data_IF_027042791055
#
_entry.id   IF_027042791055
#
_cell.length_a   1.000
_cell.length_b   1.000
_cell.length_c   1.000
_cell.angle_alpha   90.00
_cell.angle_beta   90.00
_cell.angle_gamma   90.00
#
_symmetry.space_group_name_H-M   'P 1'
#
loop_
_entity.id
_entity.type
_entity.pdbx_description
1 polymer ?
#
# COMPACT_ATOMS: atom_id res chain seq x y z
N UNK A 1 45.62 -3.52 -16.01
CA UNK A 1 45.34 -2.82 -16.52
C UNK A 1 43.98 -2.87 -15.51
N UNK A 2 43.27 -1.76 -14.67
CA UNK A 2 42.11 -2.11 -14.08
C UNK A 2 40.56 -1.38 -15.09
N UNK A 3 40.17 -1.83 -15.85
CA UNK A 3 38.95 -1.37 -16.38
C UNK A 3 38.58 -0.39 -15.60
N UNK A 4 38.09 0.74 -15.98
CA UNK A 4 37.55 1.85 -15.38
C UNK A 4 36.27 1.57 -15.98
N UNK A 5 35.20 1.01 -15.22
CA UNK A 5 33.75 0.87 -15.48
C UNK A 5 33.43 1.66 -14.65
N UNK A 6 33.12 2.94 -14.60
CA UNK A 6 32.31 3.84 -14.45
C UNK A 6 30.90 3.75 -14.18
N UNK A 7 30.77 3.42 -13.05
CA UNK A 7 29.35 2.86 -12.70
C UNK A 7 28.58 4.43 -12.94
N UNK A 8 27.79 3.74 -14.07
CA UNK A 8 26.97 5.23 -14.59
C UNK A 8 25.68 5.00 -13.37
N UNK A 9 25.83 6.32 -13.26
CA UNK A 9 24.38 6.56 -11.97
C UNK A 9 23.45 7.11 -12.64
N UNK A 10 22.02 6.17 -12.51
CA UNK A 10 20.96 6.82 -13.48
C UNK A 10 20.71 8.34 -13.13
N UNK A 11 19.78 9.04 -13.91
CA UNK A 11 20.14 10.42 -13.67
C UNK A 11 18.58 10.68 -13.06
N UNK A 12 17.93 11.19 -12.89
CA UNK A 12 16.93 12.32 -12.35
C UNK A 12 16.34 12.21 -13.52
N UNK A 13 14.89 11.83 -13.50
CA UNK A 13 14.05 11.96 -14.52
C UNK A 13 12.31 12.86 -13.88
N UNK A 14 12.25 13.43 -14.66
CA UNK A 14 10.53 13.85 -14.23
C UNK A 14 9.83 12.74 -13.36
N UNK A 15 9.66 11.20 -13.65
CA UNK A 15 8.53 10.58 -13.51
C UNK A 15 9.68 10.12 -11.69
N UNK A 16 10.96 10.29 -11.62
CA UNK A 16 11.91 10.46 -10.09
C UNK A 16 13.24 9.72 -10.96
N UNK A 17 14.26 9.15 -10.23
CA UNK A 17 15.47 8.40 -10.26
C UNK A 17 15.24 6.81 -10.82
N UNK A 18 15.54 6.49 -12.15
CA UNK A 18 15.64 4.98 -12.10
C UNK A 18 17.17 4.73 -11.92
N UNK A 19 17.12 3.74 -11.22
CA UNK A 19 18.48 3.09 -10.57
C UNK A 19 19.18 2.19 -11.84
N UNK A 20 18.23 1.71 -12.71
CA UNK A 20 19.01 0.63 -13.73
C UNK A 20 17.92 1.48 -15.13
N UNK A 21 17.78 2.40 -16.03
CA UNK A 21 17.22 2.94 -16.72
C UNK A 21 17.03 1.67 -17.75
N UNK A 22 17.75 0.25 -18.02
CA UNK A 22 17.22 -0.49 -19.06
C UNK A 22 16.12 -1.49 -18.23
N UNK A 23 16.01 -1.50 -17.16
CA UNK A 23 14.59 -2.12 -16.84
C UNK A 23 13.56 -1.02 -15.73
N UNK A 24 12.60 -0.72 -16.03
CA UNK A 24 11.90 0.54 -15.07
C UNK A 24 11.06 -0.12 -14.52
N UNK A 25 10.53 -1.45 -14.67
CA UNK A 25 10.04 -2.77 -13.60
C UNK A 25 10.56 -2.31 -12.24
N UNK A 26 12.41 -3.13 -11.80
CA UNK A 26 13.08 -3.08 -10.95
C UNK A 26 13.65 -1.83 -10.38
N UNK A 27 13.78 -0.32 -11.36
CA UNK A 27 13.62 0.78 -10.75
C UNK A 27 12.87 1.18 -10.15
N UNK A 28 11.42 1.02 -10.63
CA UNK A 28 10.08 1.08 -9.74
C UNK A 28 10.58 0.77 -8.39
N UNK A 29 10.11 -0.63 -8.31
CA UNK A 29 10.24 -1.31 -6.81
C UNK A 29 11.40 -0.84 -6.40
N UNK A 30 12.35 -0.53 -6.79
CA UNK A 30 13.83 -0.55 -6.08
C UNK A 30 13.34 1.19 -5.16
N UNK A 31 13.00 1.98 -5.75
CA UNK A 31 12.58 3.61 -5.70
C UNK A 31 11.84 4.02 -4.73
N UNK A 32 10.40 2.85 -4.84
CA UNK A 32 9.59 2.50 -3.76
C UNK A 32 10.13 2.13 -2.19
N UNK A 33 11.10 0.76 -2.30
CA UNK A 33 11.90 0.75 -1.18
C UNK A 33 12.79 1.89 -0.40
N UNK A 34 13.24 2.31 -1.87
CA UNK A 34 13.68 3.65 -1.07
C UNK A 34 13.35 4.90 -0.60
N UNK A 35 11.86 5.40 -1.15
CA UNK A 35 11.06 6.05 -0.95
C UNK A 35 10.73 5.87 0.96
N UNK A 36 10.12 4.42 1.06
CA UNK A 36 9.93 4.11 2.86
C UNK A 36 10.90 4.33 3.33
N UNK A 37 12.24 4.92 3.27
CA UNK A 37 13.13 5.02 4.16
C UNK A 37 13.27 6.31 5.13
N UNK A 38 11.93 6.90 4.33
CA UNK A 38 11.68 8.50 4.96
C UNK A 38 11.03 8.04 6.23
N UNK A 39 9.98 7.48 6.03
CA UNK A 39 9.27 6.55 7.42
C UNK A 39 9.33 5.84 8.24
N UNK A 40 10.65 5.18 7.63
CA UNK A 40 11.17 3.89 8.66
C UNK A 40 11.30 3.08 8.52
N UNK A 41 10.84 2.57 7.21
CA UNK A 41 10.57 1.48 6.45
C UNK A 41 12.43 0.43 5.95
N UNK A 42 13.41 1.92 5.92
CA UNK A 42 14.17 1.04 5.69
C UNK A 42 15.89 2.35 5.72
N UNK A 43 16.72 1.89 5.40
CA UNK A 43 17.49 3.05 5.33
C UNK A 43 18.87 3.26 3.92
N UNK A 44 18.60 4.27 3.39
CA UNK A 44 19.30 4.59 2.29
C UNK A 44 20.58 3.90 1.68
N UNK A 45 21.62 3.71 2.76
CA UNK A 45 22.87 3.07 2.66
C UNK A 45 23.04 1.41 2.34
N UNK A 46 21.62 1.02 3.35
CA UNK A 46 21.29 -0.58 2.94
C UNK A 46 20.70 -0.81 1.62
N UNK A 47 19.79 0.04 1.46
CA UNK A 47 19.25 -0.12 0.11
C UNK A 47 20.11 -0.41 -1.02
N UNK A 48 20.97 1.11 -1.13
CA UNK A 48 21.96 1.01 -2.30
C UNK A 48 23.07 -0.22 -2.14
N UNK A 49 23.26 -0.63 -1.13
CA UNK A 49 23.94 -1.86 -1.04
C UNK A 49 23.16 -3.09 -1.12
N UNK A 50 22.03 -3.11 -0.74
CA UNK A 50 21.17 -3.77 -2.14
C UNK A 50 20.96 -4.23 -3.17
N UNK A 51 21.14 -3.23 -3.71
CA UNK A 51 20.92 -2.90 -5.05
C UNK A 51 22.42 -2.53 -5.93
N UNK A 52 23.60 -2.94 -5.55
CA UNK A 52 24.67 -3.29 -5.88
C UNK A 52 24.85 -4.94 -6.53
N UNK A 53 24.20 -5.70 -5.72
CA UNK A 53 23.59 -6.96 -5.53
C UNK A 53 22.86 -7.90 -6.70
N UNK A 54 21.49 -6.55 -7.19
CA UNK A 54 20.70 -7.21 -8.22
C UNK A 54 21.26 -6.88 -9.35
N UNK A 55 20.68 -8.00 -10.23
CA UNK A 55 20.89 -8.03 -11.73
C UNK A 55 19.82 -7.50 -11.84
N UNK A 56 19.27 -6.80 -12.86
CA UNK A 56 17.99 -6.69 -13.74
C UNK A 56 17.01 -7.65 -14.60
N UNK A 57 16.44 -7.54 -14.16
CA UNK A 57 15.38 -9.08 -14.33
C UNK A 57 16.05 -10.17 -14.30
N UNK A 58 16.50 -10.32 -13.02
CA UNK A 58 16.63 -11.59 -12.37
C UNK A 58 16.27 -11.64 -11.15
N UNK A 59 14.85 -12.18 -11.18
CA UNK A 59 14.15 -12.24 -9.88
C UNK A 59 14.96 -12.83 -8.57
N UNK A 60 15.54 -14.00 -9.14
CA UNK A 60 16.28 -14.56 -7.60
C UNK A 60 17.76 -13.59 -7.16
N UNK A 61 18.17 -13.00 -7.61
CA UNK A 61 18.72 -12.10 -7.58
C UNK A 61 18.49 -10.82 -6.50
N UNK A 62 17.13 -10.38 -6.83
CA UNK A 62 15.95 -9.47 -5.99
C UNK A 62 16.24 -9.94 -4.57
N UNK A 63 15.47 -11.60 -4.53
CA UNK A 63 15.37 -12.40 -3.67
C UNK A 63 16.09 -12.66 -2.70
N UNK A 64 17.38 -12.69 -2.99
CA UNK A 64 18.77 -12.99 -2.22
C UNK A 64 19.44 -11.66 -1.06
N UNK A 65 18.74 -10.24 -2.41
CA UNK A 65 19.85 -9.49 -1.86
C UNK A 65 19.06 -8.76 -0.70
N UNK A 66 17.87 -8.64 -0.96
CA UNK A 66 16.94 -8.27 0.13
C UNK A 66 16.60 -9.08 1.24
N UNK A 67 16.16 -10.77 0.96
CA UNK A 67 16.53 -11.08 2.08
C UNK A 67 17.58 -11.47 3.45
N UNK A 68 18.69 -11.17 2.71
CA UNK A 68 20.29 -11.38 3.75
C UNK A 68 19.95 -9.92 4.11
N UNK A 69 19.56 -8.52 3.70
CA UNK A 69 19.89 -7.55 4.71
C UNK A 69 18.38 -7.73 5.59
N UNK A 70 16.96 -8.59 4.99
CA UNK A 70 15.84 -8.64 5.81
C UNK A 70 16.35 -8.90 7.22
N UNK A 71 17.04 -10.04 6.92
CA UNK A 71 17.24 -11.37 8.30
C UNK A 71 18.54 -10.45 9.17
N UNK A 72 19.39 -9.85 8.73
CA UNK A 72 20.45 -8.72 9.50
C UNK A 72 19.85 -7.71 10.50
N UNK A 73 18.53 -7.32 9.11
CA UNK A 73 17.68 -6.49 10.60
C UNK A 73 16.71 -6.68 11.37
N UNK A 74 16.44 -8.37 11.61
CA UNK A 74 15.75 -8.84 12.33
C UNK A 74 16.42 -9.45 13.50
N UNK A 75 17.82 -10.05 12.99
CA UNK A 75 18.52 -10.25 14.16
C UNK A 75 19.24 -9.75 15.20
N UNK A 76 19.05 -8.27 14.41
CA UNK A 76 19.62 -7.35 15.38
C UNK A 76 18.74 -6.56 15.88
N UNK A 77 17.49 -6.58 15.91
CA UNK A 77 16.52 -6.08 16.68
C UNK A 77 15.98 -6.77 17.83
N UNK A 78 16.48 -8.32 17.60
CA UNK A 78 16.42 -9.27 18.74
C UNK A 78 17.42 -8.91 19.84
N UNK A 79 18.66 -9.09 19.01
CA UNK A 79 19.82 -8.75 19.82
C UNK A 79 19.36 -7.25 20.55
N UNK A 80 18.88 -6.49 20.08
CA UNK A 80 19.06 -4.74 20.56
C UNK A 80 17.67 -5.09 21.64
N UNK A 81 17.11 -5.79 21.39
CA UNK A 81 15.68 -5.73 22.14
C UNK A 81 15.68 -6.57 23.67
N UNK A 82 16.95 -7.84 23.38
CA UNK A 82 17.64 -8.46 24.53
C UNK A 82 18.52 -7.60 25.79
N UNK A 83 18.96 -6.41 24.72
CA UNK A 83 19.62 -5.51 25.46
C UNK A 83 18.91 -4.94 26.20
N UNK A 84 17.51 -4.37 25.85
CA UNK A 84 16.84 -3.43 26.98
C UNK A 84 16.73 -1.96 25.47
N UNK A 85 17.45 -1.88 24.80
CA UNK A 85 17.30 -0.87 23.42
C UNK A 85 16.29 -0.67 22.79
N UNK A 86 14.74 -0.60 23.22
CA UNK A 86 13.63 -0.93 22.67
C UNK A 86 13.61 -0.21 21.25
N UNK A 87 14.27 1.24 21.26
CA UNK A 87 13.89 2.12 20.58
C UNK A 87 14.60 2.08 18.94
N UNK A 88 16.22 1.15 19.42
CA UNK A 88 16.81 0.37 18.31
C UNK A 88 15.99 -0.51 17.37
N UNK A 89 15.71 -1.36 18.59
CA UNK A 89 15.10 -2.87 18.11
C UNK A 89 13.63 -2.42 17.39
N UNK A 90 12.73 -1.45 17.48
CA UNK A 90 11.59 -1.15 16.85
C UNK A 90 12.23 -0.82 15.57
N UNK A 91 13.32 0.47 15.92
CA UNK A 91 13.88 0.52 14.18
C UNK A 91 13.93 0.10 13.25
N UNK A 92 14.81 -1.00 14.11
CA UNK A 92 15.33 -3.10 13.19
C UNK A 92 14.25 -3.52 12.70
N UNK A 93 13.32 -3.59 13.76
CA UNK A 93 12.22 -4.69 12.82
C UNK A 93 11.58 -4.13 11.73
N UNK A 94 10.99 -2.98 12.16
CA UNK A 94 10.20 -1.89 11.08
C UNK A 94 11.04 -2.30 9.44
N UNK A 95 12.54 -1.99 9.35
CA UNK A 95 13.08 -2.49 8.48
C UNK A 95 13.25 -3.29 8.06
N UNK A 96 13.32 -5.03 9.21
CA UNK A 96 13.11 -5.71 8.56
C UNK A 96 11.83 -6.14 7.81
N UNK A 97 10.77 -6.11 8.12
CA UNK A 97 9.24 -6.41 7.91
C UNK A 97 9.55 -5.19 6.29
N UNK A 98 9.74 -4.29 6.32
CA UNK A 98 10.01 -3.78 4.81
C UNK A 98 10.68 -4.56 4.10
N UNK A 99 12.05 -4.64 4.36
CA UNK A 99 12.77 -5.57 3.70
C UNK A 99 12.37 -7.11 3.52
N UNK A 100 11.92 -7.79 3.67
CA UNK A 100 11.06 -9.05 4.05
C UNK A 100 9.81 -8.98 2.97
N UNK A 101 8.56 -7.55 2.95
CA UNK A 101 7.91 -7.56 1.52
C UNK A 101 8.69 -7.42 0.53
N UNK A 102 9.57 -6.82 0.22
CA UNK A 102 10.24 -6.51 -0.58
C UNK A 102 11.11 -7.39 -1.55
N UNK A 103 11.31 -7.95 -0.74
CA UNK A 103 12.25 -9.74 -0.89
C UNK A 103 10.86 -10.59 -1.40
N UNK A 104 9.81 -10.60 -1.01
CA UNK A 104 8.92 -11.55 -0.99
C UNK A 104 8.18 -10.75 -2.91
N UNK A 105 8.16 -9.93 -3.24
CA UNK A 105 7.48 -9.12 -4.27
C UNK A 105 7.41 -9.98 -5.14
N UNK A 106 8.88 -10.12 -6.33
CA UNK A 106 9.51 -10.50 -7.24
C UNK A 106 9.80 -12.06 -6.87
N UNK A 107 8.88 -12.79 -6.17
CA UNK A 107 8.81 -14.03 -6.47
C UNK A 107 7.30 -14.76 -6.76
N UNK A 108 7.37 -15.70 -7.94
CA UNK A 108 6.23 -15.88 -8.54
C UNK A 108 4.99 -16.16 -7.80
N UNK A 109 3.81 -16.76 -8.23
CA UNK A 109 2.36 -16.75 -7.17
C UNK A 109 3.09 -17.91 -7.10
N UNK A 110 3.33 -19.09 -7.29
CA UNK A 110 3.22 -20.35 -6.82
C UNK A 110 4.61 -21.00 -6.07
N UNK A 111 5.65 -19.87 -6.00
CA UNK A 111 6.68 -19.85 -5.25
C UNK A 111 6.78 -20.40 -4.16
N UNK A 112 7.03 -21.57 -3.49
CA UNK A 112 6.61 -22.22 -1.74
C UNK A 112 7.21 -21.26 -0.66
N UNK A 113 8.14 -20.37 -1.01
CA UNK A 113 8.71 -19.38 -0.04
C UNK A 113 7.94 -18.23 -0.04
N UNK A 114 6.83 -18.15 -0.49
CA UNK A 114 6.29 -16.74 -0.56
C UNK A 114 5.70 -16.87 0.89
N UNK A 115 4.61 -17.51 1.20
CA UNK A 115 4.40 -17.80 2.80
C UNK A 115 5.08 -17.74 3.79
N UNK A 116 6.59 -18.23 3.82
CA UNK A 116 7.39 -18.02 4.38
C UNK A 116 7.97 -16.77 4.84
N UNK A 117 8.60 -16.12 3.81
CA UNK A 117 8.69 -14.74 3.92
C UNK A 117 7.72 -13.95 4.60
N UNK A 118 6.47 -13.85 3.71
CA UNK A 118 5.78 -12.75 4.43
C UNK A 118 5.26 -13.07 6.08
N UNK A 119 5.46 -14.03 6.45
CA UNK A 119 5.24 -14.43 8.10
C UNK A 119 6.59 -13.91 8.80
N UNK A 120 7.54 -13.51 7.90
CA UNK A 120 9.11 -13.09 8.34
C UNK A 120 8.53 -11.63 8.22
N UNK A 121 7.88 -10.86 7.55
CA UNK A 121 7.28 -9.72 6.78
C UNK A 121 6.19 -8.91 8.96
N UNK A 122 5.58 -10.31 8.36
CA UNK A 122 4.01 -10.02 9.23
C UNK A 122 5.05 -10.01 10.86
N UNK A 123 5.74 -10.84 11.32
CA UNK A 123 6.47 -10.91 12.21
C UNK A 123 7.27 -10.06 13.20
N UNK A 124 8.11 -9.42 12.14
CA UNK A 124 8.85 -8.18 11.99
C UNK A 124 8.15 -6.90 12.35
N UNK A 125 6.85 -6.72 11.61
CA UNK A 125 6.08 -5.42 11.95
C UNK A 125 5.17 -5.87 13.33
N UNK A 126 4.86 -7.23 13.79
CA UNK A 126 3.72 -6.71 15.13
C UNK A 126 5.06 -7.24 16.08
N UNK A 127 6.02 -7.37 16.14
CA UNK A 127 6.89 -7.26 16.84
C UNK A 127 7.45 -5.72 17.27
N UNK A 128 7.22 -4.91 16.07
CA UNK A 128 8.05 -3.27 16.24
C UNK A 128 6.51 -2.63 16.69
N UNK A 129 5.32 -3.23 16.21
CA UNK A 129 4.70 -2.61 16.98
C UNK A 129 4.10 -3.03 18.56
N UNK A 130 4.31 -3.88 18.82
CA UNK A 130 4.66 -4.20 20.48
C UNK A 130 5.50 -3.29 21.39
N UNK A 131 5.83 -2.49 20.37
CA UNK A 131 7.01 -1.24 21.25
C UNK A 131 6.37 -0.04 20.50
N UNK A 132 4.96 0.32 19.89
CA UNK A 132 4.50 1.79 19.96
C UNK A 132 3.87 2.07 20.67
N UNK A 133 3.53 3.26 20.80
CA UNK A 133 2.66 4.03 22.67
C UNK A 133 1.44 4.56 21.26
N UNK A 134 0.57 3.67 22.08
CA UNK A 134 -0.17 2.92 22.40
C UNK A 134 0.86 1.85 20.88
N UNK A 135 0.50 0.65 22.13
CA UNK A 135 0.96 -0.71 21.25
C UNK A 135 -0.28 -0.78 20.19
N UNK A 136 0.32 -1.43 19.02
CA UNK A 136 -1.06 -1.75 17.97
C UNK A 136 -1.44 -2.97 18.22
N UNK A 137 -2.60 -3.50 17.91
CA UNK A 137 -3.88 -3.98 18.15
C UNK A 137 -4.04 -5.07 17.09
N UNK A 138 -3.99 -6.42 16.56
CA UNK A 138 -3.91 -7.25 15.96
C UNK A 138 -5.45 -7.58 15.72
N UNK A 139 -5.84 -7.46 14.56
CA UNK A 139 -7.28 -7.97 14.12
C UNK A 139 -7.51 -8.70 13.38
N UNK A 140 -8.55 -9.81 13.97
CA UNK A 140 -9.18 -10.82 12.78
C UNK A 140 -10.61 -10.65 12.94
N UNK A 141 -10.83 -10.02 11.17
CA UNK A 141 -11.90 -9.81 11.32
C UNK A 141 -12.85 -11.13 10.75
N UNK A 142 -13.83 -11.56 11.06
CA UNK A 142 -15.06 -12.69 10.85
C UNK A 142 -15.25 -11.92 9.49
N UNK A 143 -14.99 -13.04 8.15
CA UNK A 143 -15.56 -12.80 7.05
C UNK A 143 -15.73 -14.04 6.19
N UNK A 144 -17.17 -13.93 5.81
CA UNK A 144 -17.37 -15.07 4.60
C UNK A 144 -16.90 -16.69 5.53
N UNK A 145 -16.20 -17.20 4.47
CA UNK A 145 -15.16 -18.65 4.87
C UNK A 145 -14.13 -18.77 5.52
N UNK A 146 -13.55 -17.29 5.98
CA UNK A 146 -12.51 -16.90 6.60
C UNK A 146 -12.51 -15.51 7.20
N UNK A 147 -10.89 -15.21 7.14
CA UNK A 147 -10.87 -14.13 7.54
C UNK A 147 -10.54 -12.80 7.17
N UNK A 148 -10.55 -11.27 7.64
CA UNK A 148 -9.68 -10.49 7.04
C UNK A 148 -8.87 -9.81 8.14
N UNK A 149 -7.17 -9.69 7.64
CA UNK A 149 -6.38 -9.60 8.92
C UNK A 149 -6.08 -7.75 8.51
N UNK A 150 -6.13 -7.63 9.99
CA UNK A 150 -5.65 -6.16 9.98
C UNK A 150 -4.66 -5.59 11.30
N UNK A 151 -4.83 -4.42 11.27
CA UNK A 151 -4.29 -3.49 12.62
C UNK A 151 -4.55 -2.50 13.00
N UNK A 152 -4.92 -2.05 14.31
CA UNK A 152 -5.89 -1.19 14.54
C UNK A 152 -4.32 -0.02 15.33
N UNK A 153 -3.83 0.55 14.85
CA UNK A 153 -2.99 2.13 15.69
C UNK A 153 -3.88 2.84 16.11
N UNK A 154 -3.85 3.64 16.73
CA UNK A 154 -4.68 4.60 18.00
C UNK A 154 -3.34 5.95 18.30
N UNK A 155 -3.63 7.12 18.05
CA UNK A 155 -2.88 8.00 18.80
C UNK A 155 -2.78 7.65 20.11
N UNK A 156 -1.69 8.68 20.70
CA UNK A 156 -1.40 8.56 22.38
C UNK A 156 -2.73 9.40 22.72
N UNK A 157 -2.78 8.81 24.42
CA UNK A 157 -4.32 9.77 24.59
C UNK A 157 -5.47 9.04 25.02
N UNK A 158 -6.53 9.65 25.20
CA UNK A 158 -7.43 8.87 25.28
C UNK A 158 -8.79 9.34 23.57
N UNK A 159 -8.88 8.02 23.32
CA UNK A 159 -9.99 8.62 22.42
C UNK A 159 -11.59 8.82 22.65
N UNK A 160 -12.76 8.41 22.23
CA UNK A 160 -12.48 7.75 20.33
C UNK A 160 -11.93 8.77 19.62
N UNK A 161 -11.34 8.10 18.68
CA UNK A 161 -10.50 8.73 17.53
C UNK A 161 -11.33 8.67 16.25
N UNK A 162 -11.23 9.95 15.21
CA UNK A 162 -11.38 9.72 13.87
C UNK A 162 -10.51 8.57 13.54
N UNK A 163 -11.49 7.95 12.72
CA UNK A 163 -10.65 6.35 12.05
C UNK A 163 -10.40 6.32 10.28
N UNK A 164 -9.16 6.18 10.24
CA UNK A 164 -8.93 5.63 8.63
C UNK A 164 -9.06 4.10 8.61
N UNK A 165 -9.50 3.85 7.70
CA UNK A 165 -9.17 1.91 7.25
C UNK A 165 -8.31 2.10 5.38
N UNK A 166 -7.13 2.07 6.10
CA UNK A 166 -6.41 2.47 5.08
C UNK A 166 -5.55 0.27 4.42
N UNK A 167 -5.54 0.52 3.13
CA UNK A 167 -5.37 -0.31 2.53
C UNK A 167 -4.73 -0.10 1.19
N UNK A 168 -3.25 -1.00 0.65
CA UNK A 168 -2.87 -1.17 -0.34
C UNK A 168 -3.89 -1.30 -2.08
N UNK A 169 -2.76 -1.67 -2.87
CA UNK A 169 -3.22 -1.96 -4.24
C UNK A 169 -2.98 -3.36 -4.65
N UNK A 170 -1.98 -3.67 -5.74
CA UNK A 170 -2.22 -4.70 -6.44
C UNK A 170 -1.13 -5.47 -5.34
N UNK A 171 -1.50 -6.81 -4.90
CA UNK A 171 -0.45 -7.50 -3.98
C UNK A 171 0.15 -6.60 -2.82
N UNK A 172 -0.39 -5.65 -1.88
CA UNK A 172 -0.21 -4.91 -1.17
C UNK A 172 -0.18 -5.59 0.47
N UNK A 173 0.47 -5.16 1.30
CA UNK A 173 0.97 -5.87 2.25
C UNK A 173 0.19 -5.01 3.04
N UNK A 174 -0.23 -4.82 4.25
CA UNK A 174 -0.97 -3.88 5.78
C UNK A 174 0.03 -3.35 5.97
N UNK A 175 1.45 -4.27 6.56
CA UNK A 175 2.39 -3.73 6.85
C UNK A 175 3.22 -2.19 6.10
N UNK A 176 3.23 -2.78 5.12
CA UNK A 176 3.51 -1.16 3.84
C UNK A 176 2.90 0.08 3.94
N UNK A 177 1.54 -0.69 4.25
CA UNK A 177 0.75 0.92 4.46
C UNK A 177 0.53 2.01 5.58
N UNK A 178 1.32 1.40 6.49
CA UNK A 178 2.30 2.12 7.78
C UNK A 178 3.34 2.99 7.10
N UNK A 179 3.87 2.63 6.41
CA UNK A 179 4.75 3.64 6.05
C UNK A 179 3.92 4.65 5.02
N UNK A 180 3.16 4.09 4.26
CA UNK A 180 2.34 5.07 3.32
C UNK A 180 1.63 5.94 3.78
N UNK A 181 0.66 5.92 4.63
CA UNK A 181 -0.11 6.76 5.16
C UNK A 181 -0.54 6.46 6.72
N UNK A 182 -0.16 5.00 7.26
CA UNK A 182 -0.68 4.57 8.62
C UNK A 182 -0.10 5.60 9.70
N UNK A 183 1.49 5.62 9.59
CA UNK A 183 2.07 7.08 10.57
C UNK A 183 1.54 7.92 10.69
N UNK A 184 1.49 8.83 9.15
CA UNK A 184 1.24 9.84 9.14
C UNK A 184 -0.08 10.54 9.64
N UNK A 185 -1.16 9.26 9.90
CA UNK A 185 -2.51 10.10 10.41
C UNK A 185 -2.18 9.46 11.31
N UNK A 186 -1.45 9.09 12.42
CA UNK A 186 -1.60 9.01 13.68
C UNK A 186 -0.97 10.01 14.39
N UNK A 187 0.17 10.43 13.88
CA UNK A 187 0.99 11.93 13.87
C UNK A 187 0.03 12.75 13.85
N UNK A 188 -1.44 12.67 12.79
CA UNK A 188 -2.41 13.89 13.35
C UNK A 188 -3.84 13.48 14.27
N UNK A 189 -3.53 13.09 15.33
CA UNK A 189 -4.73 12.70 15.79
C UNK A 189 -5.92 11.65 15.55
N UNK A 190 -5.59 10.77 14.01
CA UNK A 190 -6.48 9.59 13.71
C UNK A 190 -6.43 8.53 13.68
N UNK A 191 -6.97 7.48 14.50
CA UNK A 191 -6.89 6.25 14.74
C UNK A 191 -6.29 5.54 12.80
N UNK A 192 -5.95 4.76 12.82
CA UNK A 192 -5.87 3.56 11.44
C UNK A 192 -6.20 2.39 11.83
N UNK A 193 -7.03 1.79 10.86
CA UNK A 193 -6.84 0.60 10.83
C UNK A 193 -6.13 -0.34 9.21
N UNK A 194 -4.80 -0.60 9.48
CA UNK A 194 -4.05 -0.93 8.29
C UNK A 194 -4.56 -2.64 7.92
N UNK A 195 -5.40 -2.47 6.71
CA UNK A 195 -6.56 -4.11 6.52
C UNK A 195 -5.12 -4.61 5.41
N UNK A 196 -5.50 -5.80 5.31
CA UNK A 196 -5.53 -6.77 4.16
C UNK A 196 -6.50 -7.13 3.53
N UNK A 197 -7.55 -6.96 2.92
CA UNK A 197 -8.70 -6.86 2.15
C UNK A 197 -8.49 -8.41 1.30
N UNK A 198 -9.55 -8.64 0.53
CA UNK A 198 -9.69 -9.66 -0.64
C UNK A 198 -8.28 -9.26 -1.74
N UNK A 199 -7.59 -10.18 -1.63
CA UNK A 199 -6.63 -10.35 -3.34
C UNK A 199 -5.51 -9.24 -2.56
N UNK A 200 -5.09 -8.90 -1.30
CA UNK A 200 -4.15 -8.77 -0.15
C UNK A 200 -2.98 -9.52 1.28
N UNK A 201 -2.19 -9.06 1.28
CA UNK A 201 -1.48 -9.94 2.19
C UNK A 201 -1.69 -10.96 2.70
N UNK A 202 -2.19 -11.22 4.02
CA UNK A 202 -2.23 -12.44 5.02
C UNK A 202 -3.93 -12.78 4.19
N UNK A 203 -4.91 -12.17 3.95
CA UNK A 203 -6.39 -12.43 3.45
C UNK A 203 -5.91 -13.25 2.50
N UNK A 204 -5.25 -12.87 1.05
CA UNK A 204 -5.01 -13.61 0.08
C UNK A 204 -4.33 -15.40 0.70
N UNK A 205 -3.33 -14.77 1.18
CA UNK A 205 -2.23 -15.70 1.26
C UNK A 205 -2.65 -17.02 2.42
N UNK A 206 -3.53 -16.40 2.99
CA UNK A 206 -3.64 -18.01 4.43
C UNK A 206 -5.48 -18.12 4.16
N UNK A 207 -6.18 -17.05 4.11
CA UNK A 207 -7.82 -17.24 3.46
C UNK A 207 -7.94 -17.60 2.27
N UNK A 208 -7.41 -17.86 1.32
CA UNK A 208 -7.29 -17.70 -0.02
C UNK A 208 -8.93 -16.78 -0.52
N UNK A 209 -8.87 -16.08 -0.03
CA UNK A 209 -9.99 -14.71 -0.63
C UNK A 209 -9.60 -14.07 -1.78
N UNK A 210 -9.78 -14.09 -2.84
CA UNK A 210 -8.96 -13.84 -3.74
C UNK A 210 -9.62 -12.26 -4.11
N UNK A 211 -9.28 -11.26 -5.13
CA UNK A 211 -9.61 -9.98 -5.49
C UNK A 211 -11.01 -10.28 -5.97
N UNK A 212 -11.99 -9.14 -5.55
CA UNK A 212 -13.23 -8.81 -5.50
C UNK A 212 -13.83 -7.34 -5.94
N UNK A 213 -14.38 -7.10 -7.12
CA UNK A 213 -15.18 -5.29 -7.08
C UNK A 213 -15.62 -4.74 -6.00
N UNK A 214 -16.62 -5.43 -5.60
CA UNK A 214 -17.48 -4.82 -4.36
C UNK A 214 -16.55 -5.01 -3.05
N UNK A 215 -16.02 -3.86 -2.90
CA UNK A 215 -15.23 -3.98 -1.35
C UNK A 215 -16.14 -3.00 -0.40
N UNK A 216 -17.01 -2.19 -0.73
CA UNK A 216 -18.13 -2.26 0.03
C UNK A 216 -18.84 -3.40 0.90
N UNK A 217 -18.15 -4.53 0.73
CA UNK A 217 -19.10 -5.71 1.11
C UNK A 217 -17.67 -6.04 2.61
N UNK A 218 -16.44 -6.52 2.02
CA UNK A 218 -15.45 -6.18 3.16
C UNK A 218 -15.45 -5.20 3.60
N UNK A 219 -15.16 -3.71 3.77
CA UNK A 219 -15.22 -2.59 4.22
C UNK A 219 -16.60 -2.39 5.51
N UNK A 220 -17.64 -2.57 5.08
CA UNK A 220 -18.67 -3.20 6.07
C UNK A 220 -18.50 -4.02 6.93
N UNK A 221 -18.13 -5.58 6.56
CA UNK A 221 -17.56 -5.73 7.95
C UNK A 221 -16.50 -5.23 8.96
N UNK A 222 -15.47 -4.43 8.28
CA UNK A 222 -14.40 -4.32 9.07
C UNK A 222 -15.46 -2.94 9.93
N UNK A 223 -16.09 -2.68 9.54
CA UNK A 223 -16.96 -1.04 10.01
C UNK A 223 -18.31 -2.27 11.40
N UNK A 224 -18.76 -2.97 10.93
CA UNK A 224 -19.16 -3.89 11.88
C UNK A 224 -18.13 -3.90 13.35
N UNK A 225 -17.24 -4.78 12.61
CA UNK A 225 -16.81 -5.22 13.80
C UNK A 225 -15.67 -4.52 14.56
N UNK A 226 -15.51 -3.26 13.98
CA UNK A 226 -15.23 -1.75 14.63
C UNK A 226 -15.83 -1.74 15.99
N UNK A 227 -17.28 -1.91 16.10
CA UNK A 227 -18.20 -1.65 16.92
C UNK A 227 -17.71 -2.03 18.69
N UNK A 228 -16.64 -2.95 18.08
CA UNK A 228 -16.65 -3.97 19.67
C UNK A 228 -15.16 -2.69 20.29
N UNK A 229 -15.09 -1.66 19.73
CA UNK A 229 -13.54 -0.77 19.86
C UNK A 229 -13.72 0.63 20.48
N UNK A 230 -13.98 0.44 21.46
CA UNK A 230 -14.53 1.97 22.36
C UNK A 230 -13.71 2.94 21.72
N UNK A 231 -12.19 2.74 21.43
CA UNK A 231 -11.34 3.96 21.08
C UNK A 231 -11.33 4.47 19.27
N UNK A 232 -12.49 3.48 18.85
CA UNK A 232 -12.92 3.99 17.21
C UNK A 232 -13.94 4.96 17.40
N UNK A 233 -14.15 6.27 16.89
CA UNK A 233 -15.20 7.29 16.97
C UNK A 233 -15.79 6.31 16.17
N UNK A 234 -16.82 6.04 15.59
CA UNK A 234 -17.53 5.49 14.44
C UNK A 234 -18.40 6.57 13.75
N UNK A 235 -18.67 7.64 14.13
CA UNK A 235 -18.83 8.75 13.62
C UNK A 235 -18.28 9.22 12.50
N UNK A 236 -16.71 9.25 12.59
CA UNK A 236 -15.60 10.24 11.81
C UNK A 236 -14.82 8.61 11.27
N UNK A 237 -15.47 8.57 10.53
CA UNK A 237 -14.51 7.05 9.55
C UNK A 237 -14.66 7.41 8.28
N UNK A 238 -12.84 7.43 8.02
CA UNK A 238 -12.55 7.88 6.55
C UNK A 238 -11.86 6.22 5.66
N UNK A 239 -11.98 6.36 5.02
CA UNK A 239 -11.04 5.03 3.99
C UNK A 239 -10.19 5.45 2.74
N UNK A 240 -9.00 5.28 3.04
CA UNK A 240 -7.79 5.38 2.24
C UNK A 240 -6.82 4.12 1.57
N UNK A 241 -7.18 4.15 0.28
CA UNK A 241 -6.45 3.44 -0.96
C UNK A 241 -5.55 3.85 -1.58
N UNK A 242 -4.34 3.32 -1.63
CA UNK A 242 -3.54 3.12 -2.72
C UNK A 242 -3.84 2.20 -4.17
N UNK A 243 -3.17 2.94 -5.26
CA UNK A 243 -3.23 2.03 -6.42
C UNK A 243 -4.74 1.65 -6.77
N UNK A 244 -4.37 0.59 -7.12
CA UNK A 244 -5.90 -0.30 -7.44
C UNK A 244 -6.56 -0.35 -6.03
N UNK A 245 -6.10 -0.12 -4.76
CA UNK A 245 -6.97 0.17 -3.29
C UNK A 245 -7.29 1.50 -3.50
N UNK A 246 -7.39 2.64 -4.38
CA UNK A 246 -7.73 4.02 -4.96
C UNK A 246 -9.66 3.60 -5.58
N UNK A 247 -9.42 2.65 -6.27
CA UNK A 247 -10.48 2.24 -7.04
C UNK A 247 -11.43 1.93 -5.62
N UNK A 248 -10.88 0.61 -4.74
CA UNK A 248 -11.34 -0.35 -3.90
C UNK A 248 -12.16 0.62 -2.87
N UNK A 249 -11.20 2.16 -2.12
CA UNK A 249 -11.62 3.15 -1.19
C UNK A 249 -13.14 3.99 -1.99
N UNK A 250 -13.19 4.46 -3.23
CA UNK A 250 -14.05 4.72 -4.22
C UNK A 250 -14.94 3.99 -4.11
N UNK A 251 -15.21 2.71 -4.47
CA UNK A 251 -16.14 2.03 -4.17
C UNK A 251 -17.22 1.35 -2.81
N UNK A 252 -16.18 1.47 -1.95
CA UNK A 252 -16.83 1.20 -1.03
C UNK A 252 -17.48 2.30 -0.73
N UNK A 253 -17.06 3.51 -0.36
CA UNK A 253 -17.39 4.90 -0.29
C UNK A 253 -18.91 5.36 -0.95
N UNK A 254 -18.89 4.98 -2.13
CA UNK A 254 -20.76 4.16 -3.26
C UNK A 254 -21.86 3.49 -2.25
N UNK A 255 -21.64 2.69 -1.27
CA UNK A 255 -22.39 1.92 -0.85
C UNK A 255 -22.15 1.80 0.56
N UNK A 256 -21.02 2.34 1.28
CA UNK A 256 -21.62 2.43 2.92
C UNK A 256 -21.57 3.64 3.34
N UNK A 257 -22.69 4.01 3.94
CA UNK A 257 -22.57 5.72 4.30
C UNK A 257 -22.81 6.04 5.03
N UNK A 258 -22.20 5.03 6.22
CA UNK A 258 -20.70 5.00 7.55
C UNK A 258 -19.60 6.09 7.29
N UNK A 259 -19.08 5.60 5.96
CA UNK A 259 -17.85 6.58 5.43
C UNK A 259 -18.32 8.25 5.28
N UNK A 260 -17.27 8.87 6.02
CA UNK A 260 -17.47 10.71 5.65
C UNK A 260 -16.44 11.34 4.94
N UNK A 261 -15.17 10.61 4.56
CA UNK A 261 -14.39 10.99 3.83
C UNK A 261 -13.67 9.84 3.52
N UNK A 262 -13.36 10.00 1.61
CA UNK A 262 -12.96 8.87 0.77
C UNK A 262 -11.28 9.37 0.39
N UNK A 263 -10.72 8.70 0.09
CA UNK A 263 -9.05 9.12 -0.52
C UNK A 263 -8.83 8.36 -1.53
N UNK A 264 -8.46 8.26 -2.57
CA UNK A 264 -7.61 7.41 -3.67
C UNK A 264 -6.59 7.98 -4.20
N UNK A 265 -5.97 7.28 -3.67
CA UNK A 265 -4.59 7.33 -3.85
C UNK A 265 -3.69 6.96 -5.03
N UNK A 266 -3.49 7.75 -6.15
CA UNK A 266 -3.71 7.03 -7.24
C UNK A 266 -5.44 6.59 -7.60
N UNK A 267 -5.48 7.30 -9.04
CA UNK A 267 -6.97 7.20 -9.11
C UNK A 267 -7.18 6.37 -10.02
N UNK A 268 -8.25 5.55 -9.99
CA UNK A 268 -8.50 4.23 -11.13
C UNK A 268 -10.11 4.61 -11.42
N UNK A 269 -10.37 5.02 -12.33
CA UNK A 269 -11.56 4.47 -13.22
C UNK A 269 -12.25 3.48 -13.09
N UNK A 270 -11.90 3.03 -14.14
CA UNK A 270 -12.04 1.59 -14.78
C UNK A 270 -10.54 0.85 -14.60
N UNK A 271 -10.54 0.24 -13.76
CA UNK A 271 -9.39 -0.98 -13.70
C UNK A 271 -9.95 -1.92 -14.41
N UNK A 272 -10.45 -2.25 -14.83
CA UNK A 272 -11.27 -3.82 -15.17
C UNK A 272 -10.63 -3.02 -17.21
N UNK A 273 -10.67 -2.19 -17.47
CA UNK A 273 -10.25 -1.48 -18.73
C UNK A 273 -8.83 -1.81 -18.43
N UNK A 274 -8.20 -1.40 -17.98
CA UNK A 274 -6.56 -1.84 -18.05
C UNK A 274 -5.95 -2.74 -17.63
N UNK A 275 -6.74 -3.39 -16.99
CA UNK A 275 -6.25 -5.04 -16.96
C UNK A 275 -6.66 -5.95 -18.27
N UNK A 276 -7.95 -5.23 -18.88
CA UNK A 276 -8.03 -5.72 -20.14
C UNK A 276 -6.99 -4.96 -21.33
N UNK A 277 -6.35 -4.14 -20.97
CA UNK A 277 -5.34 -3.88 -22.34
C UNK A 277 -3.99 -3.84 -21.68
N UNK A 278 -3.50 -5.11 -20.44
CA UNK A 278 -2.56 -5.44 -20.10
C UNK A 278 -1.90 -6.49 -20.82
N UNK A 279 -0.64 -6.76 -21.46
CA UNK A 279 -0.15 -7.82 -21.92
C UNK A 279 -0.16 -8.50 -20.97
N UNK A 280 -1.21 -10.18 -21.05
CA UNK A 280 -0.58 -11.22 -20.40
C UNK A 280 0.52 -11.86 -19.65
N UNK A 281 1.87 -11.42 -20.50
CA UNK A 281 3.16 -11.89 -20.23
C UNK A 281 3.58 -10.93 -19.42
N UNK A 282 2.82 -9.69 -18.73
CA UNK A 282 3.98 -8.68 -18.78
C UNK A 282 4.29 -8.91 -16.69
N UNK A 283 5.16 -8.30 -16.00
CA UNK A 283 5.34 -8.23 -14.51
C UNK A 283 3.84 -8.19 -13.84
N UNK A 284 3.17 -7.00 -14.33
CA UNK A 284 2.10 -6.97 -13.30
C UNK A 284 1.13 -8.32 -14.05
N UNK A 285 0.68 -8.61 -14.65
CA UNK A 285 0.16 -9.94 -15.15
C UNK A 285 0.02 -10.82 -14.27
N UNK A 286 1.31 -11.44 -13.58
CA UNK A 286 1.95 -12.38 -12.46
C UNK A 286 1.16 -12.21 -11.22
N UNK A 287 0.88 -10.74 -10.92
CA UNK A 287 0.08 -10.43 -9.85
C UNK A 287 -1.34 -10.27 -10.22
N UNK A 288 -1.96 -10.27 -11.07
CA UNK A 288 -3.33 -10.25 -11.48
C UNK A 288 -3.79 -11.89 -10.87
N UNK A 289 -3.01 -12.36 -11.71
CA UNK A 289 -2.43 -14.26 -11.96
C UNK A 289 -3.10 -14.39 -10.48
N UNK A 290 -2.01 -13.74 -9.31
CA UNK A 290 -2.22 -14.38 -7.89
C UNK A 290 -3.40 -13.46 -6.94
N UNK A 291 -3.51 -12.47 -7.36
CA UNK A 291 -5.11 -11.99 -6.50
C UNK A 291 -6.16 -12.69 -7.06
N UNK A 292 -6.26 -12.72 -8.61
CA UNK A 292 -7.36 -13.55 -8.59
C UNK A 292 -7.23 -14.83 -8.42
N UNK A 293 -6.51 -15.69 -8.18
CA UNK A 293 -6.30 -16.91 -7.87
C UNK A 293 -6.40 -18.02 -9.33
N UNK A 294 -6.64 -17.39 -10.06
CA UNK A 294 -6.45 -17.96 -11.66
C UNK A 294 -4.97 -18.16 -12.57
N UNK A 295 -4.87 -18.72 -13.32
CA UNK A 295 -3.74 -18.73 -14.27
C UNK A 295 -4.37 -18.61 -15.30
N UNK A 296 -5.68 -18.34 -15.51
CA UNK A 296 -6.12 -18.22 -17.26
C UNK A 296 -6.66 -16.75 -17.15
N UNK A 297 -6.36 -16.22 -18.25
CA UNK A 297 -6.06 -14.51 -18.38
C UNK A 297 -7.56 -14.30 -19.00
N UNK A 298 -8.34 -15.06 -19.91
CA UNK A 298 -9.87 -14.96 -20.09
C UNK A 298 -10.59 -14.57 -18.91
N UNK A 299 -10.67 -15.43 -18.11
CA UNK A 299 -11.07 -15.87 -16.29
C UNK A 299 -11.32 -14.30 -15.90
N UNK A 300 -9.81 -13.87 -15.67
CA UNK A 300 -9.12 -12.19 -15.36
C UNK A 300 -10.16 -11.79 -15.87
N UNK A 301 -10.04 -11.34 -17.52
CA UNK A 301 -10.74 -10.39 -18.05
C UNK A 301 -12.24 -10.63 -17.61
N UNK A 302 -12.70 -11.87 -17.79
CA UNK A 302 -14.33 -11.74 -17.45
C UNK A 302 -14.39 -10.95 -15.73
N UNK A 303 -13.90 -11.52 -15.01
CA UNK A 303 -13.88 -10.81 -13.32
C UNK A 303 -13.70 -9.66 -13.25
N UNK A 304 -13.10 -8.91 -14.05
CA UNK A 304 -12.34 -7.12 -14.30
C UNK A 304 -13.32 -6.39 -15.12
N UNK A 305 -14.30 -6.77 -15.45
CA UNK A 305 -15.54 -6.23 -15.97
C UNK A 305 -16.23 -5.46 -15.01
N UNK A 306 -16.25 -5.70 -14.13
CA UNK A 306 -17.40 -4.84 -12.69
C UNK A 306 -16.30 -3.82 -11.74
N UNK A 307 -15.37 -4.39 -12.50
CA UNK A 307 -14.03 -3.22 -11.97
C UNK A 307 -14.30 -1.86 -12.34
N UNK A 308 -15.36 -1.20 -12.15
CA UNK A 308 -15.30 0.09 -12.50
C UNK A 308 -16.10 1.09 -11.88
N UNK A 309 -15.46 2.14 -11.81
CA UNK A 309 -16.57 3.36 -10.89
C UNK A 309 -17.99 4.04 -11.49
N UNK A 310 -17.74 3.78 -12.73
CA UNK A 310 -18.71 4.88 -13.89
C UNK A 310 -20.45 4.27 -13.04
N UNK A 311 -20.92 3.66 -13.34
CA UNK A 311 -22.28 3.11 -12.88
C UNK A 311 -22.45 3.58 -11.70
N UNK A 312 -21.82 3.45 -10.71
CA UNK A 312 -21.65 3.93 -8.92
C UNK A 312 -21.50 4.79 -8.26
N UNK A 313 -20.51 6.31 -9.13
CA UNK A 313 -19.88 6.95 -8.78
C UNK A 313 -20.92 7.98 -7.96
N UNK A 314 -22.05 7.84 -8.24
CA UNK A 314 -23.23 8.54 -8.07
C UNK A 314 -23.85 8.51 -6.63
N UNK A 315 -23.62 7.25 -6.40
CA UNK A 315 -24.03 6.57 -4.99
C UNK A 315 -23.29 7.56 -3.77
N UNK A 316 -22.08 8.01 -3.98
CA UNK A 316 -20.99 8.65 -2.92
C UNK A 316 -22.01 9.55 -2.48
N UNK A 317 -21.28 9.21 -1.18
CA UNK A 317 -22.06 10.73 -0.36
C UNK A 317 -21.61 11.51 0.77
N UNK A 318 -19.91 11.20 0.67
CA UNK A 318 -19.22 11.44 1.88
C UNK A 318 -18.22 12.53 0.98
N UNK A 319 -17.16 12.97 1.78
CA UNK A 319 -16.37 14.14 1.09
C UNK A 319 -15.30 13.38 0.02
N UNK A 320 -14.70 13.72 -1.13
CA UNK A 320 -13.81 12.30 -1.77
C UNK A 320 -12.69 13.23 -1.87
N UNK A 321 -11.22 13.04 -1.44
CA UNK A 321 -10.09 13.27 -2.25
C UNK A 321 -9.64 12.39 -3.37
N UNK A 322 -9.02 12.77 -4.52
CA UNK A 322 -8.23 12.28 -5.35
C UNK A 322 -6.70 12.77 -5.42
N UNK A 323 -5.79 12.02 -4.92
CA UNK A 323 -4.22 12.46 -4.82
C UNK A 323 -3.26 11.67 -5.98
N UNK A 324 -2.70 12.25 -7.28
CA UNK A 324 -2.40 11.44 -8.60
C UNK A 324 -1.40 12.42 -8.89
N UNK A 325 0.00 12.05 -9.23
CA UNK A 325 1.21 11.84 -10.18
C UNK A 325 0.81 12.35 -11.34
N UNK A 326 1.24 13.46 -11.53
CA UNK A 326 1.06 13.56 -13.47
C UNK A 326 1.49 12.95 -14.15
N UNK A 327 2.88 12.42 -13.77
CA UNK A 327 3.43 11.06 -14.60
C UNK A 327 3.09 9.59 -14.15
N UNK A 328 1.96 9.78 -13.63
CA UNK A 328 1.34 8.57 -12.91
C UNK A 328 1.26 7.06 -14.44
N UNK A 329 1.52 5.95 -14.30
CA UNK A 329 1.90 5.09 -15.12
C UNK A 329 0.40 4.85 -15.85
N UNK A 330 -0.50 5.25 -15.01
CA UNK A 330 -1.96 4.84 -15.38
C UNK A 330 -2.57 6.06 -16.29
N UNK A 331 -2.24 7.44 -16.24
CA UNK A 331 -2.08 8.49 -16.82
C UNK A 331 -3.15 9.29 -15.78
N UNK A 332 -2.94 10.79 -16.15
CA UNK A 332 -3.94 11.61 -15.95
C UNK A 332 -5.63 11.46 -15.82
N UNK A 333 -5.40 10.49 -17.12
CA UNK A 333 -6.90 10.42 -18.15
C UNK A 333 -8.05 10.20 -16.62
N UNK A 334 -7.53 8.90 -16.29
CA UNK A 334 -8.21 7.71 -15.05
C UNK A 334 -8.61 8.91 -13.80
N UNK A 335 -7.77 9.77 -13.44
CA UNK A 335 -7.62 10.88 -12.04
C UNK A 335 -8.68 11.99 -13.00
N UNK A 336 -8.80 12.30 -14.11
CA UNK A 336 -9.77 13.37 -14.57
C UNK A 336 -10.90 12.57 -14.92
N UNK A 337 -11.40 11.65 -15.43
CA UNK A 337 -12.57 10.60 -15.33
C UNK A 337 -12.87 10.69 -14.10
N UNK A 338 -12.18 10.37 -12.79
CA UNK A 338 -12.80 10.01 -11.72
C UNK A 338 -13.56 11.16 -10.71
N UNK A 339 -12.45 12.41 -11.14
CA UNK A 339 -13.03 13.62 -10.61
C UNK A 339 -13.36 14.35 -11.25
N UNK A 340 -13.93 14.55 -12.86
CA UNK A 340 -14.99 14.54 -13.14
C UNK A 340 -16.57 13.83 -13.21
N UNK A 341 -16.55 12.59 -12.92
CA UNK A 341 -17.84 11.81 -12.75
C UNK A 341 -18.06 11.86 -11.17
N UNK A 342 -17.40 12.01 -10.19
CA UNK A 342 -17.89 12.14 -9.36
C UNK A 342 -18.51 13.91 -9.26
N UNK A 343 -17.94 14.56 -9.51
CA UNK A 343 -18.75 16.21 -9.14
C UNK A 343 -19.60 16.04 -10.51
N UNK A 344 -20.08 15.78 -11.47
CA UNK A 344 -21.37 15.59 -12.64
C UNK A 344 -22.22 15.22 -11.85
N UNK A 345 -22.09 14.08 -10.92
CA UNK A 345 -22.92 13.30 -10.06
C UNK A 345 -23.17 13.99 -8.69
N UNK A 346 -22.73 15.65 -8.22
CA UNK A 346 -22.99 16.32 -7.11
C UNK A 346 -22.24 15.48 -6.38
N UNK A 347 -21.09 14.93 -6.37
CA UNK A 347 -19.82 14.36 -5.06
C UNK A 347 -19.26 16.02 -4.99
N UNK A 348 -19.09 15.94 -3.84
CA UNK A 348 -17.96 16.99 -3.19
C UNK A 348 -16.68 16.36 -3.01
N UNK A 349 -15.99 16.56 -4.71
CA UNK A 349 -14.71 16.04 -5.13
C UNK A 349 -13.29 17.05 -5.18
N UNK A 350 -12.68 17.00 -4.91
CA UNK A 350 -11.20 17.46 -4.60
C UNK A 350 -9.81 16.58 -5.46
N UNK A 351 -9.30 17.15 -6.45
CA UNK A 351 -7.84 16.67 -6.92
C UNK A 351 -7.12 17.28 -6.59
N UNK A 352 -5.91 16.70 -6.73
CA UNK A 352 -4.90 16.89 -6.02
C UNK A 352 -3.72 16.22 -6.92
N UNK A 353 -3.37 17.04 -8.01
CA UNK A 353 -2.14 16.49 -8.77
C UNK A 353 -1.00 16.94 -8.17
N UNK A 354 -0.03 16.61 -8.60
CA UNK A 354 1.18 16.42 -7.66
C UNK A 354 2.35 16.45 -9.34
N UNK A 355 3.24 17.48 -9.12
CA UNK A 355 3.80 18.00 -10.11
C UNK A 355 5.22 17.71 -10.35
N UNK A 356 6.05 17.10 -11.21
CA UNK A 356 7.46 17.23 -11.02
C UNK A 356 8.37 18.31 -10.21
N UNK A 357 7.87 19.29 -10.68
CA UNK A 357 8.49 20.49 -9.89
C UNK A 357 8.31 20.60 -8.12
N UNK A 358 7.59 19.71 -7.84
CA UNK A 358 7.12 19.46 -6.18
C UNK A 358 7.64 17.81 -6.21
N UNK A 359 8.17 17.29 -7.02
CA UNK A 359 8.88 15.74 -6.98
C UNK A 359 7.59 15.17 -6.40
N UNK A 360 7.46 13.49 -6.39
CA UNK A 360 6.28 12.77 -6.09
C UNK A 360 5.67 12.63 -7.40
N UNK A 361 5.42 13.19 -8.99
CA UNK A 361 4.87 13.03 -9.78
C UNK A 361 4.55 11.41 -10.39
N UNK A 362 5.10 10.40 -9.77
CA UNK A 362 5.56 9.24 -10.54
C UNK A 362 3.85 8.45 -9.55
N UNK A 363 3.84 7.77 -9.66
CA UNK A 363 2.21 6.50 -9.14
C UNK A 363 2.57 6.70 -7.90
N UNK A 364 1.20 6.89 -6.68
CA UNK A 364 0.96 6.91 -5.74
C UNK A 364 2.24 7.66 -4.74
N UNK A 365 2.99 8.73 -5.31
CA UNK A 365 4.42 9.44 -5.14
C UNK A 365 5.43 8.98 -4.56
N UNK A 366 5.65 7.39 -5.23
CA UNK A 366 6.73 6.43 -4.52
C UNK A 366 8.23 7.20 -4.56
N UNK A 367 8.52 8.15 -5.44
CA UNK A 367 9.41 9.07 -5.79
C UNK A 367 9.29 10.03 -4.24
N UNK A 368 8.26 10.47 -3.66
CA UNK A 368 8.46 11.35 -2.86
C UNK A 368 7.12 11.04 -1.88
N UNK A 369 6.84 9.57 -1.37
CA UNK A 369 6.38 9.55 -0.45
C UNK A 369 5.58 10.32 0.54
N UNK A 370 6.70 11.21 1.28
CA UNK A 370 6.79 11.98 1.96
C UNK A 370 5.28 13.33 2.11
N UNK A 371 5.51 13.81 0.83
CA UNK A 371 4.52 14.89 0.32
C UNK A 371 3.28 13.89 -0.17
N UNK A 372 2.75 12.65 -0.52
CA UNK A 372 1.19 11.92 -0.55
C UNK A 372 1.12 12.09 1.16
N UNK A 373 1.85 11.78 1.89
CA UNK A 373 1.17 11.48 3.52
C UNK A 373 0.87 12.76 4.37
N UNK A 374 1.58 13.89 3.80
CA UNK A 374 1.20 14.92 4.36
C UNK A 374 -0.01 15.45 3.87
N UNK A 375 -0.46 15.26 2.09
CA UNK A 375 -1.21 15.90 1.47
C UNK A 375 -2.99 14.82 2.16
N UNK A 376 -2.67 13.96 2.65
CA UNK A 376 -3.83 12.81 2.83
C UNK A 376 -3.90 13.37 3.80
N UNK A 377 -2.67 13.20 4.96
CA UNK A 377 -3.09 13.27 6.34
C UNK A 377 -3.35 14.66 6.65
N UNK A 378 -2.99 16.16 5.98
CA UNK A 378 -3.89 16.90 6.46
C UNK A 378 -5.18 17.17 6.24
N UNK A 379 -5.48 16.72 5.03
CA UNK A 379 -6.91 16.38 4.14
C UNK A 379 -8.01 15.72 5.50
N UNK A 380 -7.19 14.44 5.47
CA UNK A 380 -8.43 13.76 6.92
C UNK A 380 -8.40 14.28 8.17
N UNK A 381 -7.11 15.11 8.47
CA UNK A 381 -7.53 15.82 9.62
C UNK A 381 -8.35 17.05 9.53
N UNK A 382 -8.46 17.89 8.35
CA UNK A 382 -9.53 18.82 8.07
C UNK A 382 -11.11 18.19 7.61
N UNK A 383 -10.55 17.25 7.88
CA UNK A 383 -12.32 16.64 7.06
C UNK A 383 -13.13 15.82 8.72
N UNK A 384 -11.91 15.16 9.35
CA UNK A 384 -12.33 14.19 10.43
C UNK A 384 -12.35 14.68 11.97
N UNK A 385 -11.50 15.74 12.09
CA UNK A 385 -11.12 16.40 13.56
C UNK A 385 -11.77 17.38 13.38
#
# INVERSE_FOLDING_TARGET
MAKDGALTCGEYQDQGWEHWPEDPWFSYQFRRALGETQEGGGAVSECFRIATRIVPGDNESWFEAWREVAERNRDRAREEAGKGHLKTARAAWLRASDYFRSCEFMLSATDERRLKIFSECEASFQAAGELFDPPLTILRIPFESGSLHGYLLTPPGEGPWPTVIAFGGLDSFKEEVYFMVGKGLIERGIACVLLDGPGQGATLRREHLYARHDWEVPIGAVIDYLAGYPQVDRQRLGVCGTSLGGYYAARAACFEPRIKAAVSHGAEWDVGAEIRADNPASGSAEHYRFIFGTSDWSEIEERSRDFTLEPVISNMKCKYLIVHGVHDFFGGEQAALAVGGARNAGVDATIRLVTPEETGADHCQHDNPTLGIEIIGDWFADVLV
#
